data_IF_340053701872
#
_entry.id   IF_340053701872
#
_cell.length_a   1.000
_cell.length_b   1.000
_cell.length_c   1.000
_cell.angle_alpha   90.00
_cell.angle_beta   90.00
_cell.angle_gamma   90.00
#
_symmetry.space_group_name_H-M   'P 1'
#
loop_
_entity.id
_entity.type
_entity.pdbx_description
1 polymer ?
#
# COMPACT_ATOMS: atom_id res chain seq x y z
N UNK A 1 3.78 9.82 -4.18
CA UNK A 1 3.51 8.68 -3.47
C UNK A 1 4.73 7.38 -3.63
N UNK A 2 4.47 7.06 -4.67
CA UNK A 2 5.09 5.60 -5.02
C UNK A 2 6.92 5.56 -4.81
N UNK A 3 7.50 7.13 -5.86
CA UNK A 3 8.68 7.60 -5.38
C UNK A 3 9.28 7.43 -4.05
N UNK A 4 8.69 8.18 -3.37
CA UNK A 4 8.69 8.75 -1.99
C UNK A 4 8.52 7.02 -1.10
N UNK A 5 7.56 6.09 -1.55
CA UNK A 5 7.88 5.12 -0.78
C UNK A 5 8.78 4.29 -1.33
N UNK A 6 9.66 4.17 -2.54
CA UNK A 6 10.78 3.16 -2.73
C UNK A 6 11.84 3.90 -2.24
N UNK A 7 11.95 5.26 -2.16
CA UNK A 7 12.85 6.28 -1.32
C UNK A 7 13.47 5.65 0.27
N UNK A 8 12.12 5.52 0.43
CA UNK A 8 12.09 5.51 1.96
C UNK A 8 11.91 4.40 2.95
N UNK A 9 11.24 3.47 1.82
CA UNK A 9 11.18 2.47 2.80
C UNK A 9 12.03 0.79 1.86
N UNK A 10 12.56 1.33 0.70
CA UNK A 10 12.85 0.49 -0.22
C UNK A 10 13.97 -0.64 0.82
N UNK A 11 14.62 0.44 1.42
CA UNK A 11 15.56 -0.48 2.34
C UNK A 11 15.31 -1.72 3.52
N UNK A 12 13.77 -1.03 4.22
CA UNK A 12 13.43 -2.10 4.81
C UNK A 12 12.28 -3.36 3.67
N UNK A 13 12.30 -3.10 2.83
CA UNK A 13 11.50 -3.93 2.04
C UNK A 13 12.99 -5.03 1.51
N UNK A 14 14.21 -4.02 0.87
CA UNK A 14 15.08 -5.07 1.21
C UNK A 14 15.48 -6.12 1.94
N UNK A 15 15.47 -5.95 3.22
CA UNK A 15 15.77 -6.70 4.50
C UNK A 15 14.86 -7.40 4.70
N UNK A 16 13.37 -7.57 4.20
CA UNK A 16 12.52 -8.92 4.33
C UNK A 16 12.90 -9.85 3.72
N UNK A 17 12.77 -10.97 4.04
CA UNK A 17 12.67 -12.24 3.52
C UNK A 17 11.84 -12.75 2.28
N UNK A 18 10.38 -12.13 2.94
CA UNK A 18 9.59 -12.28 1.82
C UNK A 18 8.88 -10.64 1.62
N UNK A 19 8.91 -9.64 1.05
CA UNK A 19 8.55 -8.33 0.87
C UNK A 19 7.28 -8.60 0.37
N UNK A 20 6.19 -8.39 0.74
CA UNK A 20 5.27 -7.87 0.39
C UNK A 20 4.33 -6.93 0.28
N UNK A 21 4.05 -5.93 -0.80
CA UNK A 21 3.42 -5.01 -0.39
C UNK A 21 1.77 -5.02 -0.96
N UNK A 22 0.93 -4.44 -0.66
CA UNK A 22 -0.51 -4.54 -0.80
C UNK A 22 -1.09 -3.01 -1.55
N UNK A 23 -1.63 -3.40 -2.75
CA UNK A 23 -2.36 -1.97 -3.08
C UNK A 23 -3.77 -2.01 -2.89
N UNK A 24 -4.09 -1.51 -1.58
CA UNK A 24 -5.41 -1.81 -1.34
C UNK A 24 -6.64 -0.81 -1.89
N UNK A 25 -7.59 -0.88 -2.57
CA UNK A 25 -8.46 -0.51 -3.12
C UNK A 25 -8.24 0.34 -4.47
N UNK A 26 -7.10 -0.70 -5.35
CA UNK A 26 -6.70 -0.10 -6.45
C UNK A 26 -7.65 0.41 -7.81
N UNK A 27 -9.04 0.13 -7.31
CA UNK A 27 -10.11 0.86 -8.31
C UNK A 27 -10.72 0.01 -9.75
N UNK A 28 -10.86 0.78 -10.61
CA UNK A 28 -11.51 -0.22 -11.75
C UNK A 28 -10.27 -0.90 -12.90
N UNK A 29 -9.60 -0.36 -12.92
CA UNK A 29 -8.17 -0.68 -13.25
C UNK A 29 -7.20 -1.25 -12.77
N UNK A 30 -6.16 -2.34 -12.96
CA UNK A 30 -5.25 -2.98 -12.45
C UNK A 30 -3.81 -1.95 -12.59
N UNK A 31 -3.52 -0.97 -12.88
CA UNK A 31 -2.62 0.22 -13.25
C UNK A 31 -1.55 0.39 -12.11
N UNK A 32 -2.34 1.04 -10.78
CA UNK A 32 -1.81 1.58 -9.69
C UNK A 32 -0.51 0.15 -9.20
N UNK A 33 -1.34 -1.20 -9.13
CA UNK A 33 -0.88 -2.39 -8.62
C UNK A 33 1.03 -2.70 -9.51
N UNK A 34 0.55 -2.49 -10.41
CA UNK A 34 1.36 -2.81 -11.79
C UNK A 34 2.78 -1.55 -11.82
N UNK A 35 2.43 -0.35 -11.69
CA UNK A 35 3.19 0.57 -11.47
C UNK A 35 3.79 0.30 -10.16
N UNK A 36 2.80 0.60 -9.00
CA UNK A 36 3.52 0.27 -7.52
C UNK A 36 4.71 -0.96 -7.73
N UNK A 37 4.63 -2.29 -8.24
CA UNK A 37 5.48 -3.51 -8.41
C UNK A 37 7.13 -3.03 -9.63
N UNK A 38 6.41 -2.09 -10.40
CA UNK A 38 7.53 -1.70 -11.03
C UNK A 38 8.74 -0.70 -10.11
N UNK A 39 8.04 0.22 -9.47
CA UNK A 39 8.82 1.25 -8.85
C UNK A 39 9.49 0.27 -7.33
N UNK A 40 8.70 -0.28 -7.04
CA UNK A 40 9.16 -0.97 -5.77
C UNK A 40 10.43 -2.11 -6.22
N UNK A 41 10.49 -2.96 -7.11
CA UNK A 41 11.46 -3.54 -7.88
C UNK A 41 12.77 -2.54 -8.11
N UNK A 42 12.39 -1.43 -8.68
CA UNK A 42 14.00 -0.85 -8.82
C UNK A 42 14.78 -0.66 -7.57
N UNK A 43 14.20 -0.41 -6.17
CA UNK A 43 14.41 -0.35 -4.87
C UNK A 43 15.08 -1.81 -3.87
N UNK A 44 14.08 -2.83 -4.21
CA UNK A 44 14.09 -4.21 -3.58
C UNK A 44 13.62 -5.70 -4.87
N UNK A 45 14.35 -5.73 -5.42
CA UNK A 45 14.03 -6.46 -6.20
C UNK A 45 13.31 -8.09 -6.09
N UNK A 46 13.18 -8.49 -4.84
CA UNK A 46 11.91 -9.50 -4.68
C UNK A 46 10.66 -9.28 -4.31
N UNK A 47 9.87 -7.59 -4.62
CA UNK A 47 8.83 -7.60 -3.33
C UNK A 47 8.13 -7.46 -4.94
N UNK A 48 7.07 -8.59 -3.94
CA UNK A 48 6.06 -8.99 -4.50
C UNK A 48 4.84 -7.95 -4.48
N UNK A 49 3.58 -7.74 -4.91
CA UNK A 49 2.66 -6.98 -5.28
C UNK A 49 1.38 -7.44 -5.22
N UNK A 50 0.09 -7.30 -4.22
CA UNK A 50 -0.87 -7.92 -4.36
C UNK A 50 -2.23 -6.86 -4.35
N UNK A 51 -3.34 -6.55 -5.50
CA UNK A 51 -3.64 -5.38 -5.37
C UNK A 51 -5.13 -6.34 -4.38
N UNK A 52 -5.52 -5.43 -3.73
CA UNK A 52 -6.68 -5.97 -2.99
C UNK A 52 -7.99 -5.06 -3.48
N UNK A 53 -9.16 -5.09 -4.11
CA UNK A 53 -9.82 -4.77 -4.17
C UNK A 53 -11.17 -5.72 -3.65
N UNK A 54 -12.54 -4.80 -3.20
CA UNK A 54 -13.87 -4.84 -2.27
C UNK A 54 -14.89 -5.87 -3.81
N UNK A 55 -14.98 -4.82 -4.72
CA UNK A 55 -15.50 -5.26 -6.36
C UNK A 55 -15.31 -6.52 -6.88
N UNK A 56 -15.80 -7.80 -6.66
CA UNK A 56 -15.61 -8.87 -7.22
C UNK A 56 -15.36 -8.51 -9.24
N UNK A 57 -15.77 -8.14 -9.30
CA UNK A 57 -15.64 -7.90 -11.13
C UNK A 57 -14.60 -7.23 -11.34
N UNK A 58 -13.85 -6.20 -10.31
CA UNK A 58 -12.76 -5.62 -10.83
C UNK A 58 -11.79 -6.45 -10.62
N UNK A 59 -11.98 -7.52 -9.85
CA UNK A 59 -11.14 -8.21 -9.45
C UNK A 59 -10.53 -9.44 -10.46
N UNK A 60 -11.54 -9.91 -11.11
CA UNK A 60 -12.08 -10.58 -12.03
C UNK A 60 -11.63 -10.08 -13.62
N UNK A 61 -11.56 -8.68 -13.36
CA UNK A 61 -11.15 -7.86 -14.75
C UNK A 61 -8.97 -7.56 -14.62
N UNK A 62 -9.08 -7.24 -13.30
CA UNK A 62 -7.41 -7.35 -13.26
C UNK A 62 -6.92 -8.95 -13.44
N UNK A 63 -7.29 -9.94 -13.12
CA UNK A 63 -6.67 -11.28 -13.12
C UNK A 63 -5.77 -11.62 -14.62
N UNK A 64 -6.04 -11.20 -15.51
CA UNK A 64 -5.61 -11.15 -17.05
C UNK A 64 -3.95 -10.89 -16.62
N UNK A 65 -3.88 -9.71 -15.72
CA UNK A 65 -2.38 -8.51 -15.50
C UNK A 65 -1.67 -9.65 -14.57
N UNK A 66 -2.65 -10.97 -14.17
CA UNK A 66 -1.66 -11.44 -12.91
C UNK A 66 -0.20 -11.72 -13.74
N UNK A 67 0.38 -11.79 -12.47
CA UNK A 67 2.03 -12.86 -13.29
C UNK A 67 3.19 -12.87 -12.01
N UNK A 68 4.49 -13.17 -12.48
CA UNK A 68 5.32 -13.14 -10.84
C UNK A 68 5.49 -11.92 -10.62
N UNK A 69 5.16 -12.28 -9.08
CA UNK A 69 4.99 -10.83 -8.20
C UNK A 69 3.92 -10.09 -8.43
N UNK A 70 3.47 -10.28 -9.04
CA UNK A 70 1.75 -9.33 -9.22
C UNK A 70 0.44 -10.49 -8.98
N UNK A 71 0.11 -10.54 -8.05
CA UNK A 71 -1.58 -11.14 -8.34
C UNK A 71 -2.21 -10.04 -7.79
N UNK A 72 -3.96 -10.85 -7.89
CA UNK A 72 -4.74 -9.49 -7.03
C UNK A 72 -6.15 -10.51 -6.48
N UNK A 73 -6.45 -9.79 -5.47
CA UNK A 73 -7.65 -10.78 -4.03
C UNK A 73 -8.75 -9.75 -3.56
N UNK A 74 -9.86 -10.45 -3.89
CA UNK A 74 -11.25 -10.04 -3.28
C UNK A 74 -11.16 -9.69 -2.07
N UNK A 75 -11.33 -8.43 -1.56
CA UNK A 75 -11.37 -8.02 -0.03
C UNK A 75 -11.20 -6.29 0.27
N UNK A 76 -10.75 -6.37 1.43
CA UNK A 76 -11.21 -4.97 2.03
C UNK A 76 -9.59 -4.98 3.27
N UNK A 77 -10.51 -4.43 4.17
CA UNK A 77 -9.38 -3.82 5.33
C UNK A 77 -9.06 -4.89 5.97
N UNK A 78 -9.43 -6.07 5.62
CA UNK A 78 -8.98 -7.50 6.49
C UNK A 78 -7.69 -7.65 6.13
N UNK A 79 -7.49 -7.11 4.74
CA UNK A 79 -5.93 -7.44 3.76
C UNK A 79 -5.93 -8.83 3.37
N UNK A 80 -6.25 -9.63 2.38
CA UNK A 80 -6.48 -10.98 2.76
C UNK A 80 -5.09 -11.38 1.98
N UNK A 81 -4.49 -11.30 2.98
CA UNK A 81 -2.40 -11.90 2.64
C UNK A 81 -2.24 -12.76 3.93
N UNK A 82 -1.33 -13.64 3.15
CA UNK A 82 -1.02 -14.26 3.73
C UNK A 82 0.30 -14.03 4.60
N UNK A 83 0.27 -13.93 5.59
CA UNK A 83 1.38 -13.69 6.97
C UNK A 83 1.10 -11.97 7.03
N UNK A 84 1.89 -11.12 7.15
CA UNK A 84 1.94 -9.80 7.61
C UNK A 84 2.52 -8.67 6.46
N UNK A 85 2.25 -7.63 5.61
CA UNK A 85 2.29 -7.28 4.60
C UNK A 85 3.72 -6.08 5.19
N UNK A 86 4.62 -5.97 4.54
CA UNK A 86 5.78 -5.21 4.60
C UNK A 86 5.67 -3.53 4.26
N UNK A 87 4.12 -3.35 3.38
CA UNK A 87 3.60 -2.31 2.40
C UNK A 87 2.56 -2.68 2.64
N UNK A 88 1.48 -1.20 3.12
CA UNK A 88 0.46 -1.40 2.73
C UNK A 88 -0.13 0.02 2.24
N UNK A 89 -0.75 0.32 0.63
CA UNK A 89 -0.63 1.28 0.22
C UNK A 89 -2.01 1.35 0.11
N UNK A 90 -2.92 2.63 0.67
CA UNK A 90 -3.95 2.92 0.46
C UNK A 90 -4.21 4.51 -0.05
N UNK A 91 -4.62 4.44 -1.46
CA UNK A 91 -4.67 5.69 -2.35
C UNK A 91 -6.10 5.95 -2.68
N UNK A 92 -6.46 7.35 -1.85
CA UNK A 92 -8.06 7.87 -2.30
C UNK A 92 -8.77 6.90 -1.94
N UNK A 93 -8.59 5.90 -1.00
CA UNK A 93 -9.59 4.72 -0.65
C UNK A 93 -10.32 5.32 1.20
N UNK A 94 -9.94 6.18 1.80
CA UNK A 94 -10.84 6.46 3.08
C UNK A 94 -11.36 8.25 3.22
N UNK A 95 -10.78 8.70 1.57
CA UNK A 95 -11.32 10.01 1.70
C UNK A 95 -13.07 10.21 1.69
N UNK A 96 -13.92 8.77 1.99
CA UNK A 96 -15.14 9.05 1.72
C UNK A 96 -15.77 8.30 3.05
N UNK A 97 -15.27 8.34 3.95
CA UNK A 97 -15.08 7.89 5.51
C UNK A 97 -15.16 9.55 6.87
N UNK A 98 -15.65 9.42 7.83
CA UNK A 98 -15.80 10.35 8.43
C UNK A 98 -14.35 10.20 9.39
N UNK A 99 -13.94 11.04 10.42
CA UNK A 99 -13.02 11.11 11.06
C UNK A 99 -12.31 9.91 11.95
N UNK A 100 -13.34 9.23 12.55
CA UNK A 100 -13.55 8.06 13.82
C UNK A 100 -13.68 7.06 12.88
N UNK A 101 -14.44 6.91 11.35
CA UNK A 101 -14.11 5.51 10.87
C UNK A 101 -12.36 5.13 10.13
N UNK A 102 -12.09 6.31 9.70
CA UNK A 102 -10.55 6.62 9.38
C UNK A 102 -9.40 6.14 10.45
N UNK A 103 -9.97 6.44 11.60
CA UNK A 103 -9.23 6.37 12.72
C UNK A 103 -8.66 4.55 13.28
N UNK A 104 -10.59 3.99 12.92
CA UNK A 104 -10.26 2.54 12.58
C UNK A 104 -9.53 2.02 12.12
N UNK A 105 -9.64 2.12 10.65
CA UNK A 105 -9.60 1.64 9.84
C UNK A 105 -7.92 1.60 9.79
N UNK A 106 -7.15 2.82 9.95
CA UNK A 106 -5.78 2.88 10.24
C UNK A 106 -5.41 1.41 11.76
N UNK A 107 -5.58 1.85 12.77
CA UNK A 107 -6.26 0.99 13.61
C UNK A 107 -5.84 -0.52 13.36
N UNK A 108 -6.61 -0.86 12.05
CA UNK A 108 -7.11 -1.99 11.72
C UNK A 108 -5.66 -2.55 10.59
N UNK A 109 -5.25 -2.17 9.91
CA UNK A 109 -4.59 -1.53 9.00
C UNK A 109 -2.87 -1.90 9.78
N UNK A 110 -2.88 -1.02 10.35
CA UNK A 110 -1.10 -0.76 11.18
C UNK A 110 -0.88 -2.37 11.62
N UNK A 111 -2.37 -3.35 12.27
CA UNK A 111 -2.86 -4.35 13.25
C UNK A 111 -2.17 -5.14 11.98
N UNK A 112 -2.10 -5.13 10.67
CA UNK A 112 -1.60 -6.01 10.05
C UNK A 112 -0.62 -6.29 9.37
N UNK A 113 0.49 -5.08 9.47
CA UNK A 113 1.68 -5.03 9.56
C UNK A 113 2.53 -5.84 9.73
N UNK A 114 3.92 -6.19 8.87
CA UNK A 114 4.90 -6.84 9.80
C UNK A 114 5.54 -6.19 10.83
N UNK A 115 5.55 -6.44 12.10
CA UNK A 115 6.10 -6.10 13.24
C UNK A 115 7.45 -5.20 13.27
N UNK A 116 7.61 -4.62 14.19
CA UNK A 116 9.09 -4.37 14.45
C UNK A 116 9.83 -5.05 15.26
N UNK A 117 11.35 -4.74 15.08
CA UNK A 117 12.17 -5.83 15.44
C UNK A 117 13.23 -5.38 14.99
N UNK A 118 14.75 -6.35 16.02
CA UNK A 118 16.25 -5.57 15.47
C UNK A 118 16.54 -5.40 14.47
N UNK A 119 16.99 -4.55 14.39
CA UNK A 119 17.52 -3.62 12.60
C UNK A 119 16.30 -3.34 11.94
N UNK A 120 14.81 -3.51 12.01
CA UNK A 120 13.88 -3.38 11.51
C UNK A 120 13.22 -2.88 12.11
N UNK A 121 12.55 -1.56 11.22
CA UNK A 121 10.98 -0.44 11.76
C UNK A 121 9.53 -1.16 11.53
N UNK A 122 9.28 -2.08 11.08
CA UNK A 122 8.35 -2.93 10.92
C UNK A 122 7.58 -2.37 9.20
N UNK A 123 6.57 -3.21 8.96
CA UNK A 123 5.80 -2.58 7.66
C UNK A 123 5.26 -0.94 8.33
N UNK A 124 5.17 -0.79 6.74
CA UNK A 124 4.43 0.96 6.64
C UNK A 124 3.09 0.90 6.04
N UNK A 125 2.17 1.68 6.45
CA UNK A 125 1.25 2.07 5.80
C UNK A 125 1.24 3.61 5.08
N UNK A 126 0.90 3.76 4.18
CA UNK A 126 0.81 4.36 3.40
C UNK A 126 -0.52 5.11 3.26
N UNK A 127 -1.22 5.73 4.05
CA UNK A 127 -2.43 6.59 3.04
C UNK A 127 -2.64 7.54 3.05
N UNK A 128 -3.41 8.01 1.86
CA UNK A 128 -3.68 8.98 1.20
C UNK A 128 -4.20 9.59 0.40
N UNK A 129 -4.41 11.21 -0.33
CA UNK A 129 -4.94 11.18 -1.31
C UNK A 129 -4.55 12.42 -2.33
N UNK A 130 -5.12 12.50 -3.69
CA UNK A 130 -4.98 13.17 -4.67
C UNK A 130 -6.06 14.00 -4.97
N UNK A 131 -5.82 15.15 -5.99
CA UNK A 131 -6.95 16.12 -5.97
C UNK A 131 -7.17 15.44 -7.53
N UNK A 132 -7.84 15.34 -8.36
CA UNK A 132 -8.91 15.18 -9.29
C UNK A 132 -7.40 14.99 -10.55
N UNK A 133 -6.88 16.32 -10.72
CA UNK A 133 -6.09 16.28 -11.53
C UNK A 133 -4.46 16.04 -11.74
N UNK A 134 -4.36 15.06 -10.03
CA UNK A 134 -2.81 14.61 -9.45
C UNK A 134 -1.86 15.88 -9.30
N UNK A 135 -2.32 17.09 -8.81
CA UNK A 135 -1.33 17.73 -8.66
C UNK A 135 -0.66 18.20 -7.28
N UNK A 136 -1.78 18.01 -6.14
CA UNK A 136 -1.42 18.34 -5.23
C UNK A 136 -2.00 16.42 -4.54
N UNK A 137 -1.07 16.14 -3.62
CA UNK A 137 -1.18 15.29 -2.92
C UNK A 137 -0.72 14.99 -1.49
N UNK A 138 -1.35 14.24 -0.77
CA UNK A 138 -1.07 14.49 0.75
C UNK A 138 -1.31 13.16 1.51
N UNK A 139 -0.13 12.64 1.60
CA UNK A 139 -0.31 11.12 2.67
C UNK A 139 0.44 10.87 4.17
N UNK A 140 -0.39 10.17 5.03
CA UNK A 140 0.26 10.11 5.88
C UNK A 140 0.86 8.35 5.61
N UNK A 141 1.97 8.15 6.62
CA UNK A 141 2.85 7.07 6.96
C UNK A 141 2.86 6.69 8.46
N UNK A 142 2.24 5.52 8.23
CA UNK A 142 1.97 4.88 9.95
C UNK A 142 2.86 3.75 9.98
N UNK A 143 3.58 2.95 11.07
CA UNK A 143 3.74 2.02 10.93
C UNK A 143 2.72 1.29 12.31
N UNK A 144 3.38 0.02 13.20
CA UNK A 144 2.97 -0.59 13.66
C UNK A 144 2.50 0.18 15.19
N UNK A 145 3.51 1.00 15.21
CA UNK A 145 3.20 1.82 16.31
C UNK A 145 2.45 3.28 16.24
N UNK A 146 1.70 3.35 15.05
CA UNK A 146 0.75 4.67 14.61
C UNK A 146 1.36 5.70 13.71
N UNK A 147 0.68 6.69 13.62
CA UNK A 147 1.89 7.92 12.46
C UNK A 147 3.03 8.02 12.67
N UNK A 148 3.55 7.97 11.93
CA UNK A 148 4.73 8.86 11.84
C UNK A 148 5.27 9.92 11.23
N UNK A 149 4.92 10.16 9.86
CA UNK A 149 4.88 11.64 9.23
C UNK A 149 3.66 11.69 8.52
N UNK A 150 3.42 13.19 7.76
CA UNK A 150 2.50 13.86 6.74
C UNK A 150 3.48 14.36 5.80
N UNK A 151 3.11 14.12 4.63
CA UNK A 151 3.98 14.52 3.32
C UNK A 151 2.73 15.09 2.60
N UNK A 152 2.96 16.23 2.21
CA UNK A 152 2.66 17.37 1.19
C UNK A 152 3.29 17.46 0.20
N UNK A 153 2.55 16.69 -0.98
CA UNK A 153 3.13 16.88 -2.38
C UNK A 153 2.83 17.71 -3.68
N UNK A 154 2.86 18.97 -4.07
CA UNK A 154 2.40 19.64 -5.37
C UNK A 154 3.37 19.86 -6.69
N UNK A 155 3.48 19.54 -7.56
CA UNK A 155 3.64 19.88 -9.20
C UNK A 155 3.38 21.16 -9.02
N UNK A 156 4.31 21.61 -9.47
CA UNK A 156 4.41 23.48 -10.22
C UNK A 156 4.67 23.41 -11.65
#
# INVERSE_FOLDING_TARGET
MDRWIAATHGAELRRSTDPVAVDLGYGAAPWTPVELLTRLRTAAPRTRVVGVEIDPARVAAARPYEREGLAFRHGGFEVPVQGSPSLIRAANVLRQYDEEQVADVWQRLCARLAPAGPGSRGGLLVEGTCDEIGRRHVWVALGPEGPRTVTFATRL
#
